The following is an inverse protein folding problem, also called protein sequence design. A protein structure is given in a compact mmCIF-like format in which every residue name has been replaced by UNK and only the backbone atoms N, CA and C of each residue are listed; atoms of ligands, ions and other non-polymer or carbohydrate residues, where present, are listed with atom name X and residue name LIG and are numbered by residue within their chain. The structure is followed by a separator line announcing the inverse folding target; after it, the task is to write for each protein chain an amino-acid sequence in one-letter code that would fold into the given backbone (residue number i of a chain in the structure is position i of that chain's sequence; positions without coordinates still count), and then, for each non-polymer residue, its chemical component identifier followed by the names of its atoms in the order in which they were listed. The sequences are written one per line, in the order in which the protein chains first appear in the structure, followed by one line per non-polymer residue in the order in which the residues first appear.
data_IF_652033209477
#
_entry.id   IF_652033209477
#
_cell.length_a   1.000
_cell.length_b   1.000
_cell.length_c   1.000
_cell.angle_alpha   90.00
_cell.angle_beta   90.00
_cell.angle_gamma   90.00
#
_symmetry.space_group_name_H-M   'P 1'
#
loop_
_entity.id
_entity.type
_entity.pdbx_description
1 polymer ?
#
# COMPACT_ATOMS: atom_id res chain seq x y z
N UNK A 1 19.62 5.43 3.61
CA UNK A 1 19.69 4.09 2.89
C UNK A 1 18.00 3.27 3.22
N UNK A 2 17.77 2.48 1.98
CA UNK A 2 16.45 1.46 2.29
C UNK A 2 16.75 0.40 2.46
N UNK A 3 15.80 -0.07 3.53
CA UNK A 3 15.70 -1.40 4.28
C UNK A 3 15.09 -2.38 3.75
N UNK A 4 14.83 -3.71 4.11
CA UNK A 4 13.86 -4.62 3.66
C UNK A 4 12.63 -3.87 4.33
N UNK A 5 11.53 -4.89 3.59
CA UNK A 5 10.33 -4.37 4.11
C UNK A 5 10.17 -5.29 4.98
N UNK A 6 9.24 -5.33 5.78
CA UNK A 6 8.52 -6.38 7.16
C UNK A 6 7.72 -6.75 6.95
N UNK A 7 7.70 -8.39 7.80
CA UNK A 7 6.61 -9.31 7.66
C UNK A 7 5.98 -8.64 9.03
N UNK A 8 4.34 -8.42 9.95
CA UNK A 8 3.62 -8.50 10.45
C UNK A 8 4.11 -9.37 11.72
N UNK A 9 4.31 -8.82 13.00
CA UNK A 9 4.51 -10.07 13.94
C UNK A 9 3.55 -10.28 14.80
N UNK A 10 2.36 -10.41 14.57
CA UNK A 10 0.56 -10.68 15.35
C UNK A 10 -0.06 -11.37 14.27
N UNK A 11 -0.90 -11.85 14.53
CA UNK A 11 -2.16 -12.08 13.43
C UNK A 11 -3.26 -10.56 13.15
N UNK A 12 -2.35 -9.57 13.73
CA UNK A 12 -3.44 -8.40 13.83
C UNK A 12 -3.30 -7.00 12.87
N UNK A 13 -1.72 -7.28 12.72
CA UNK A 13 -0.91 -5.29 12.43
C UNK A 13 -1.00 -5.78 10.92
N UNK A 14 -1.30 -6.38 10.21
CA UNK A 14 -0.95 -6.17 8.92
C UNK A 14 -1.54 -4.27 8.50
N UNK A 15 -2.09 -3.88 8.60
CA UNK A 15 -2.39 -2.63 8.39
C UNK A 15 -1.50 -1.51 9.06
N UNK A 16 -0.99 -1.76 10.28
CA UNK A 16 0.02 -0.97 10.54
C UNK A 16 1.52 -1.15 9.69
N UNK A 17 1.70 -2.74 9.58
CA UNK A 17 3.18 -3.41 8.67
C UNK A 17 2.42 -2.78 7.16
N UNK A 18 1.85 -2.61 6.53
CA UNK A 18 1.73 -2.17 5.45
C UNK A 18 1.96 -0.75 4.98
N UNK A 19 1.42 0.39 6.36
CA UNK A 19 1.71 1.54 6.21
C UNK A 19 3.27 2.04 6.34
N UNK A 20 3.77 0.93 7.38
CA UNK A 20 5.10 1.30 7.85
C UNK A 20 5.99 0.77 6.59
N UNK A 21 5.43 -0.40 5.76
CA UNK A 21 6.35 -0.54 5.05
C UNK A 21 6.23 0.18 3.16
N UNK A 22 4.73 1.13 3.32
CA UNK A 22 4.60 1.75 2.22
C UNK A 22 5.79 3.04 2.31
N UNK A 23 5.78 3.64 3.94
CA UNK A 23 6.67 4.49 3.90
C UNK A 23 8.26 4.07 3.89
N UNK A 24 8.78 3.17 4.29
CA UNK A 24 9.97 2.81 3.70
C UNK A 24 9.98 2.62 2.49
N UNK A 25 9.30 2.11 1.52
CA UNK A 25 9.60 2.06 0.24
C UNK A 25 9.66 3.50 -0.02
N UNK A 26 8.69 4.55 0.42
CA UNK A 26 9.24 6.02 -0.02
C UNK A 26 10.23 6.42 0.51
N UNK A 27 10.39 6.69 1.32
CA UNK A 27 11.41 7.47 2.07
C UNK A 27 12.59 6.55 3.23
N UNK A 28 13.74 6.92 3.01
CA UNK A 28 15.09 6.26 3.45
C UNK A 28 15.23 6.36 5.15
N UNK A 29 15.86 5.18 5.84
CA UNK A 29 15.22 5.20 6.83
C UNK A 29 16.10 6.06 7.99
N UNK A 30 17.24 7.46 7.69
CA UNK A 30 17.35 8.61 7.98
C UNK A 30 16.54 9.35 7.93
N UNK A 31 15.49 9.52 6.85
CA UNK A 31 14.60 10.22 7.11
C UNK A 31 13.40 10.22 7.52
N UNK A 32 13.03 8.45 8.14
CA UNK A 32 11.91 8.25 8.60
C UNK A 32 11.64 8.85 10.02
N UNK A 33 10.81 10.02 10.15
CA UNK A 33 10.33 10.07 11.27
C UNK A 33 10.03 8.93 12.41
N UNK A 34 10.34 9.13 13.78
CA UNK A 34 9.47 8.11 14.71
C UNK A 34 8.46 8.59 15.27
N UNK A 35 7.98 9.70 15.37
CA UNK A 35 6.45 10.40 15.17
C UNK A 35 5.44 9.51 14.27
N UNK A 36 5.72 9.22 13.21
CA UNK A 36 5.03 8.63 12.34
C UNK A 36 5.20 7.00 12.57
N UNK A 37 5.87 6.53 12.91
CA UNK A 37 6.00 5.06 13.64
C UNK A 37 4.90 4.92 14.81
N UNK A 38 5.22 5.61 15.51
CA UNK A 38 4.30 5.72 16.68
C UNK A 38 3.32 6.01 16.30
N UNK A 39 2.42 6.54 15.67
CA UNK A 39 1.41 6.88 14.86
C UNK A 39 0.63 5.70 14.25
N UNK A 40 1.04 5.50 13.60
CA UNK A 40 0.87 4.55 12.92
C UNK A 40 0.42 3.33 13.48
N UNK A 41 1.13 2.50 14.41
CA UNK A 41 1.41 1.75 15.15
C UNK A 41 -0.12 1.84 16.84
N UNK A 42 -0.14 3.31 17.14
CA UNK A 42 -1.00 3.49 17.75
C UNK A 42 -2.30 3.74 17.42
N UNK A 43 -2.79 4.21 16.21
CA UNK A 43 -4.13 4.21 15.53
C UNK A 43 -4.58 3.11 14.73
N UNK A 44 -3.81 2.52 14.50
CA UNK A 44 -4.78 1.29 12.91
C UNK A 44 -4.53 0.18 13.74
N UNK A 45 -4.10 -0.15 15.21
CA UNK A 45 -4.86 -1.40 16.23
C UNK A 45 -5.93 -0.52 16.95
N UNK A 46 -7.36 -0.57 16.04
CA UNK A 46 -7.97 0.22 16.89
C UNK A 46 -9.30 -0.53 17.04
N UNK A 47 -9.61 -2.01 16.75
CA UNK A 47 -10.55 -3.01 17.10
C UNK A 47 -10.33 -3.51 18.12
N UNK A 48 -11.39 -4.24 18.40
CA UNK A 48 -11.76 -5.09 19.33
C UNK A 48 -12.17 -6.16 18.98
N UNK A 49 -12.08 -7.73 19.24
CA UNK A 49 -12.60 -8.82 19.09
C UNK A 49 -14.34 -9.01 19.36
N UNK A 50 -14.89 -10.20 19.27
CA UNK A 50 -16.52 -10.08 19.40
C UNK A 50 -16.48 -10.34 21.34
N UNK A 51 -14.91 -11.11 21.91
CA UNK A 51 -14.26 -10.79 23.04
C UNK A 51 -14.12 -9.87 23.98
N UNK A 52 -14.33 -8.64 23.42
CA UNK A 52 -13.84 -7.46 24.04
C UNK A 52 -12.07 -6.97 24.07
N UNK A 53 -11.56 -8.19 23.50
CA UNK A 53 -10.00 -8.25 23.54
C UNK A 53 -9.33 -6.90 22.71
N UNK A 54 -9.36 -6.01 23.20
CA UNK A 54 -8.55 -4.53 22.39
C UNK A 54 -7.52 -5.64 21.19
N UNK A 55 -7.50 -4.95 20.29
CA UNK A 55 -6.23 -4.97 19.17
C UNK A 55 -6.17 -6.54 18.17
N UNK A 56 -7.32 -7.38 18.81
CA UNK A 56 -7.56 -8.88 18.07
C UNK A 56 -8.39 -8.90 16.76
N UNK A 57 -8.28 -7.53 16.34
CA UNK A 57 -9.73 -7.30 15.22
C UNK A 57 -9.14 -6.59 14.01
N UNK A 58 -7.72 -6.19 14.26
CA UNK A 58 -6.77 -5.65 13.48
C UNK A 58 -7.50 -4.02 12.79
N UNK A 59 -7.00 -3.41 11.91
CA UNK A 59 -7.32 -2.12 11.50
C UNK A 59 -8.47 -1.71 10.69
N UNK A 60 -9.07 -0.95 10.98
CA UNK A 60 -10.49 -0.69 10.38
C UNK A 60 -9.93 0.07 9.42
N UNK A 61 -10.99 0.10 8.15
CA UNK A 61 -11.50 1.37 7.22
C UNK A 61 -10.93 2.64 7.73
N UNK A 62 -11.65 2.87 8.78
CA UNK A 62 -12.10 4.32 9.42
C UNK A 62 -10.82 4.65 10.10
N UNK A 63 -9.44 3.59 10.24
CA UNK A 63 -8.36 4.06 11.43
C UNK A 63 -7.28 4.44 9.85
N UNK A 64 -7.52 3.55 8.49
CA UNK A 64 -6.73 4.40 7.55
C UNK A 64 -6.99 5.48 6.68
N UNK A 65 -8.27 5.47 6.86
CA UNK A 65 -8.90 6.89 6.43
C UNK A 65 -8.13 8.15 7.71
N UNK A 66 -8.03 7.70 9.04
CA UNK A 66 -7.63 8.93 9.48
C UNK A 66 -6.19 9.21 9.38
N UNK A 67 -5.29 7.93 9.62
CA UNK A 67 -4.34 7.97 9.33
C UNK A 67 -3.73 8.64 7.43
N UNK A 68 -4.39 8.69 6.95
CA UNK A 68 -4.02 9.62 5.88
C UNK A 68 -4.23 10.96 5.89
N UNK A 69 -5.37 11.49 6.46
CA UNK A 69 -5.35 12.85 6.96
C UNK A 69 -4.46 13.13 8.21
N UNK A 70 -4.08 12.47 9.06
CA UNK A 70 -3.25 12.81 10.06
C UNK A 70 -1.44 12.92 8.95
N UNK A 71 -1.47 12.15 8.35
CA UNK A 71 -0.12 12.32 7.66
C UNK A 71 -0.35 13.61 6.70
N UNK A 72 -1.24 13.68 5.94
CA UNK A 72 -1.19 15.26 5.46
C UNK A 72 -0.94 16.71 6.54
N UNK A 73 -1.59 16.33 7.55
CA UNK A 73 -1.64 17.35 8.85
C UNK A 73 -0.18 17.55 9.09
N UNK A 74 0.69 16.50 9.81
CA UNK A 74 2.06 16.45 9.72
C UNK A 74 2.64 16.68 9.18
N UNK A 75 2.45 16.84 7.82
CA UNK A 75 3.15 17.33 6.71
C UNK A 75 3.03 18.53 6.33
N UNK A 76 2.16 19.02 6.69
CA UNK A 76 1.99 20.56 6.95
C UNK A 76 2.65 21.23 7.78
N UNK A 77 2.42 20.69 9.05
CA UNK A 77 3.13 20.94 10.42
C UNK A 77 4.99 21.11 10.20
N UNK A 78 4.83 19.98 10.10
CA UNK A 78 6.27 19.27 9.94
C UNK A 78 7.76 19.08 8.63
N UNK A 79 6.74 19.67 7.47
CA UNK A 79 7.01 19.80 6.15
C UNK A 79 7.75 18.67 5.88
N UNK A 80 7.48 17.83 6.39
CA UNK A 80 7.94 16.27 5.62
C UNK A 80 6.85 16.06 4.86
N UNK A 81 7.71 15.37 3.44
CA UNK A 81 7.38 15.59 2.00
C UNK A 81 6.12 14.34 1.80
N UNK A 82 5.44 14.19 2.88
CA UNK A 82 4.84 13.16 2.55
C UNK A 82 3.11 13.63 1.56
N UNK A 83 2.56 12.69 0.79
CA UNK A 83 1.12 13.31 0.70
C UNK A 83 0.57 11.98 0.84
N UNK A 84 -0.70 11.69 1.44
CA UNK A 84 -1.88 10.64 1.15
C UNK A 84 -3.39 11.22 0.84
N UNK A 85 -3.75 10.60 0.42
CA UNK A 85 -4.94 10.15 -0.30
C UNK A 85 -5.67 8.34 -0.26
N UNK A 86 -6.95 8.59 0.40
CA UNK A 86 -8.11 7.78 0.45
C UNK A 86 -9.28 7.57 -0.66
N UNK A 87 -8.95 6.73 -0.54
CA UNK A 87 -10.21 5.61 -1.86
C UNK A 87 -11.26 4.45 -1.21
N UNK A 88 -12.39 4.98 -1.70
CA UNK A 88 -13.17 4.14 -0.76
C UNK A 88 -14.41 3.41 -2.26
N UNK A 89 -14.53 2.17 -1.69
CA UNK A 89 -15.91 1.89 -2.74
C UNK A 89 -15.78 1.70 -3.91
N UNK A 90 -16.10 2.21 -5.09
CA UNK A 90 -16.07 2.71 -6.23
C UNK A 90 -15.20 3.09 -6.89
N UNK A 91 -13.87 3.44 -6.17
CA UNK A 91 -13.32 4.11 -6.26
C UNK A 91 -11.59 3.50 -6.53
N UNK A 92 -12.01 2.24 -5.81
CA UNK A 92 -11.02 0.91 -5.36
C UNK A 92 -11.12 -0.19 -6.54
N UNK A 93 -10.45 0.31 -8.03
CA UNK A 93 -10.22 -0.80 -8.48
C UNK A 93 -8.69 -0.72 -9.63
N UNK A 94 -8.66 -1.60 -10.32
CA UNK A 94 -7.44 -1.48 -10.84
C UNK A 94 -7.96 -1.55 -12.55
N UNK A 95 -7.80 -0.59 -13.30
CA UNK A 95 -7.74 -0.32 -14.66
C UNK A 95 -6.66 1.17 -14.80
N UNK A 96 -6.21 1.09 -16.25
CA UNK A 96 -5.58 2.24 -17.06
C UNK A 96 -5.40 3.65 -15.93
N UNK A 97 -6.67 3.58 -16.48
CA UNK A 97 -6.82 4.99 -15.40
C UNK A 97 -7.12 5.01 -14.07
N UNK A 98 -6.94 4.36 -13.30
CA UNK A 98 -7.42 4.04 -11.75
C UNK A 98 -6.03 4.93 -11.20
N UNK A 99 -6.55 5.75 -9.86
CA UNK A 99 -5.94 6.13 -9.32
C UNK A 99 -4.71 5.60 -8.81
N UNK A 100 -4.66 4.51 -7.97
CA UNK A 100 -3.66 3.14 -8.01
C UNK A 100 -2.58 3.01 -8.58
N UNK A 101 -3.14 2.58 -10.31
CA UNK A 101 -2.20 2.50 -11.53
C UNK A 101 -1.74 3.75 -11.36
N UNK A 102 -2.35 5.15 -11.12
CA UNK A 102 -1.47 6.05 -11.59
C UNK A 102 -0.67 6.78 -10.44
N UNK A 103 -0.98 6.45 -9.38
CA UNK A 103 -0.08 6.31 -8.39
C UNK A 103 1.38 5.43 -8.66
N UNK A 104 1.06 4.83 -8.91
CA UNK A 104 2.28 3.49 -8.94
C UNK A 104 3.27 4.18 -10.34
N UNK A 105 2.82 4.52 -11.13
CA UNK A 105 3.04 5.51 -12.72
C UNK A 105 4.25 6.30 -11.73
N UNK A 106 3.83 7.12 -11.00
CA UNK A 106 3.96 8.49 -10.24
C UNK A 106 5.56 8.20 -9.58
N UNK A 107 5.67 7.07 -8.76
CA UNK A 107 6.42 6.63 -8.02
C UNK A 107 6.14 6.92 -6.52
N UNK A 108 4.64 6.78 -6.71
CA UNK A 108 4.01 6.40 -5.12
C UNK A 108 3.78 5.25 -5.02
N UNK A 109 3.09 4.46 -4.02
CA UNK A 109 2.36 3.52 -3.41
C UNK A 109 1.15 3.59 -2.78
N UNK A 110 0.64 2.26 -2.85
CA UNK A 110 -0.56 2.36 -2.15
C UNK A 110 -0.80 1.25 -1.41
N UNK A 111 -1.91 0.84 -0.37
CA UNK A 111 -2.00 0.22 0.97
C UNK A 111 -3.21 -0.15 0.38
N UNK A 112 -3.56 -1.55 0.31
CA UNK A 112 -5.43 -1.67 -0.03
C UNK A 112 -5.48 -2.62 0.67
N UNK A 113 -6.89 -3.23 0.80
CA UNK A 113 -7.24 -3.99 1.54
C UNK A 113 -7.62 -5.02 0.50
N UNK A 114 -7.37 -6.10 0.57
CA UNK A 114 -7.85 -7.68 -0.31
C UNK A 114 -8.29 -8.36 1.14
N UNK A 115 -8.58 -9.58 0.49
CA UNK A 115 -9.22 -10.77 0.54
C UNK A 115 -7.80 -11.82 0.90
N UNK A 116 -7.74 -12.68 2.28
CA UNK A 116 -6.94 -13.41 1.86
C UNK A 116 -7.73 -14.17 3.49
N UNK A 117 -8.47 -14.91 3.46
CA UNK A 117 -9.17 -15.87 4.17
C UNK A 117 -10.40 -14.86 4.95
N UNK A 118 -9.57 -13.23 5.45
CA UNK A 118 -10.44 -11.91 5.59
C UNK A 118 -10.10 -11.17 5.25
N UNK A 119 -9.99 -9.95 5.81
CA UNK A 119 -10.17 -8.80 5.42
C UNK A 119 -8.49 -8.44 5.78
N UNK A 120 -7.30 -8.06 4.66
CA UNK A 120 -6.13 -8.35 5.01
C UNK A 120 -5.53 -6.82 4.48
N UNK A 121 -4.44 -6.27 4.66
CA UNK A 121 -3.86 -5.08 4.23
C UNK A 121 -2.45 -5.85 3.56
N UNK A 122 -2.06 -4.94 2.10
CA UNK A 122 -0.79 -5.27 1.98
C UNK A 122 -0.45 -4.05 1.02
N UNK A 123 1.13 -3.53 0.69
CA UNK A 123 1.56 -2.85 0.21
C UNK A 123 1.92 -2.40 -1.09
N UNK A 124 0.84 -2.18 -2.40
CA UNK A 124 1.39 -2.00 -4.12
C UNK A 124 2.71 -1.18 -4.30
N UNK A 125 3.99 -1.58 -4.61
CA UNK A 125 4.75 -1.18 -4.90
C UNK A 125 5.29 -0.44 -6.04
N UNK A 126 4.89 -1.83 -7.50
CA UNK A 126 5.16 -1.17 -8.16
C UNK A 126 4.19 -1.81 -9.66
N UNK A 127 4.60 -1.73 -11.21
CA UNK A 127 3.89 -2.42 -11.82
C UNK A 127 4.62 -3.25 -12.43
N UNK A 128 4.48 -4.17 -13.36
CA UNK A 128 5.17 -4.82 -14.12
C UNK A 128 4.39 -5.02 -15.38
N UNK A 129 4.72 -5.89 -16.63
CA UNK A 129 4.23 -6.07 -17.78
C UNK A 129 2.95 -7.04 -17.41
N UNK A 130 3.23 -7.82 -16.52
CA UNK A 130 2.20 -8.91 -15.94
C UNK A 130 1.01 -8.82 -15.32
N UNK A 131 1.51 -7.55 -14.48
CA UNK A 131 0.70 -7.31 -12.89
C UNK A 131 1.10 -6.39 -11.64
N UNK A 132 0.92 -6.16 -11.15
CA UNK A 132 1.21 -5.75 -9.91
C UNK A 132 2.04 -6.03 -8.68
N UNK A 133 3.50 -5.30 -8.24
CA UNK A 133 4.31 -6.19 -7.45
C UNK A 133 3.84 -5.19 -5.92
N UNK A 134 3.68 -6.25 -5.23
CA UNK A 134 3.29 -5.66 -3.84
C UNK A 134 3.89 -6.87 -2.81
N UNK A 135 3.71 -6.23 -1.95
CA UNK A 135 4.49 -7.00 -0.64
C UNK A 135 3.29 -7.06 0.41
N UNK A 136 3.53 -8.29 0.33
CA UNK A 136 1.86 -8.99 1.99
C UNK A 136 2.96 -9.02 2.65
N UNK A 137 2.65 -8.19 4.13
CA UNK A 137 3.34 -8.67 5.69
C UNK A 137 2.85 -9.60 5.86
N UNK A 138 1.81 -10.19 5.51
CA UNK A 138 1.46 -12.14 6.07
C UNK A 138 2.75 -12.73 5.38
N UNK A 139 3.09 -13.94 5.67
CA UNK A 139 4.81 -14.66 5.64
C UNK A 139 4.16 -15.49 5.31
N UNK A 140 3.73 -15.94 4.17
CA UNK A 140 3.29 -17.45 3.40
C UNK A 140 4.83 -18.14 2.34
N UNK A 141 5.30 -19.18 2.69
CA UNK A 141 6.31 -19.71 1.98
C UNK A 141 5.67 -20.66 0.81
N UNK A 142 4.46 -20.65 0.67
CA UNK A 142 3.57 -21.54 -0.07
C UNK A 142 3.16 -21.14 -1.17
N UNK A 143 3.21 -21.56 -2.51
CA UNK A 143 2.61 -21.01 -3.75
C UNK A 143 1.07 -21.20 -3.66
N UNK A 144 0.64 -20.33 -4.37
CA UNK A 144 -1.31 -19.91 -4.48
C UNK A 144 -1.54 -21.44 -5.64
N UNK A 145 -2.94 -21.59 -5.54
CA UNK A 145 -3.33 -22.37 -6.81
C UNK A 145 -3.55 -21.79 -8.16
N UNK A 146 -3.40 -19.85 -7.82
CA UNK A 146 -4.22 -19.36 -8.68
C UNK A 146 -2.96 -18.81 -9.07
N UNK A 147 -2.88 -19.00 -10.79
CA UNK A 147 -1.81 -19.07 -11.85
C UNK A 147 -1.42 -17.22 -11.43
N UNK A 148 -2.57 -16.42 -11.59
CA UNK A 148 -2.59 -15.24 -11.69
C UNK A 148 -1.61 -14.42 -10.37
N UNK A 149 -1.64 -15.16 -9.27
CA UNK A 149 -0.83 -14.85 -8.03
C UNK A 149 0.60 -15.67 -8.29
N UNK A 150 1.62 -14.96 -7.99
CA UNK A 150 3.12 -15.06 -8.13
C UNK A 150 4.11 -14.98 -6.66
N UNK A 151 4.95 -15.71 -6.58
CA UNK A 151 5.62 -15.53 -5.20
C UNK A 151 6.53 -14.57 -5.67
N UNK A 152 7.34 -13.82 -5.28
CA UNK A 152 8.97 -13.08 -5.60
C UNK A 152 9.83 -13.31 -4.17
N UNK A 153 10.88 -13.79 -4.58
CA UNK A 153 11.81 -14.14 -3.28
C UNK A 153 12.99 -13.34 -3.24
N UNK A 154 13.48 -12.65 -4.15
CA UNK A 154 14.70 -11.92 -4.91
C UNK A 154 14.51 -10.14 -4.51
N UNK A 155 12.80 -9.57 -4.06
CA UNK A 155 13.01 -7.96 -4.01
C UNK A 155 12.49 -7.86 -2.67
N UNK A 156 13.49 -8.27 -1.56
CA UNK A 156 13.37 -7.58 -0.15
C UNK A 156 12.94 -6.09 -0.10
N UNK A 157 13.17 -5.06 -0.59
CA UNK A 157 13.25 -4.24 -0.62
C UNK A 157 11.57 -3.23 -1.20
N UNK A 158 10.88 -4.18 -2.05
CA UNK A 158 9.81 -3.67 -2.64
C UNK A 158 8.68 -4.70 -2.83
N UNK A 159 9.28 -6.17 -2.94
CA UNK A 159 7.74 -6.46 -3.08
C UNK A 159 8.20 -8.39 -2.70
N UNK A 160 7.12 -9.48 -2.48
CA UNK A 160 6.92 -10.77 -2.22
C UNK A 160 5.82 -11.73 -3.16
N UNK A 161 5.17 -10.82 -3.63
CA UNK A 161 4.17 -10.87 -4.88
C UNK A 161 4.04 -10.17 -5.98
N UNK A 162 3.57 -11.12 -6.98
CA UNK A 162 3.00 -10.37 -8.12
C UNK A 162 1.91 -10.86 -8.38
N UNK A 163 0.55 -9.53 -8.50
CA UNK A 163 -0.63 -10.25 -8.57
C UNK A 163 -1.28 -10.08 -10.21
N UNK A 164 -1.44 -10.72 -10.92
CA UNK A 164 -2.49 -9.99 -12.39
C UNK A 164 -3.18 -8.77 -12.22
N UNK A 165 -3.02 -8.12 -13.30
CA UNK A 165 -4.36 -6.58 -13.11
C UNK A 165 -5.51 -7.15 -12.87
N UNK A 166 -6.53 -8.11 -13.83
CA UNK A 166 -7.73 -8.61 -13.75
C UNK A 166 -8.24 -9.23 -12.29
N UNK A 167 -6.86 -9.61 -11.84
CA UNK A 167 -7.52 -10.69 -10.18
C UNK A 167 -8.22 -9.58 -9.16
N UNK A 168 -7.67 -8.28 -9.36
CA UNK A 168 -8.09 -7.46 -8.24
C UNK A 168 -9.47 -7.24 -8.19
N UNK A 169 -9.43 -6.49 -9.45
CA UNK A 169 -11.47 -5.91 -9.16
C UNK A 169 -12.52 -6.96 -8.90
N UNK A 170 -12.13 -8.30 -8.71
CA UNK A 170 -13.00 -9.55 -8.51
C UNK A 170 -14.07 -9.01 -7.19
N UNK A 171 -14.85 -9.66 -7.33
CA UNK A 171 -15.88 -8.88 -5.74
C UNK A 171 -16.22 -10.45 -5.11
N UNK A 172 -15.76 -11.35 -5.25
CA UNK A 172 -15.73 -12.48 -4.71
C UNK A 172 -14.69 -12.63 -3.20
N UNK A 173 -14.58 -13.50 -2.50
CA UNK A 173 -13.78 -13.34 -1.15
C UNK A 173 -12.77 -14.12 -1.42
N UNK A 174 -11.36 -14.39 -2.32
CA UNK A 174 -10.47 -14.99 -2.51
C UNK A 174 -9.65 -14.17 -2.44
N UNK A 175 -8.25 -14.72 -2.24
CA UNK A 175 -6.80 -14.10 -2.16
C UNK A 175 -6.32 -12.99 -3.21
N UNK A 176 -5.74 -11.95 -2.49
CA UNK A 176 -6.01 -10.76 -3.01
C UNK A 176 -7.21 -9.88 -4.14
N UNK A 177 -8.61 -10.48 -3.96
CA UNK A 177 -9.02 -10.14 -4.45
C UNK A 177 -9.61 -8.75 -3.55
N UNK A 178 -10.35 -7.74 -4.23
CA UNK A 178 -10.61 -6.43 -3.37
C UNK A 178 -12.14 -6.68 -2.94
N UNK A 179 -12.34 -7.95 -3.04
CA UNK A 179 -14.05 -8.71 -2.45
C UNK A 179 -15.25 -7.24 -3.20
N UNK A 180 -15.74 -7.42 -1.93
CA UNK A 180 -17.50 -6.36 -2.41
C UNK A 180 -16.95 -5.08 -2.34
N UNK A 181 -18.35 -4.46 -3.05
CA UNK A 181 -17.55 -2.90 -3.04
C UNK A 181 -17.27 -2.48 -2.21
N UNK A 182 -18.77 -2.30 -0.96
CA UNK A 182 -18.78 -1.72 0.13
C UNK A 182 -17.70 -2.17 1.02
N UNK A 183 -16.60 -3.50 0.77
CA UNK A 183 -15.20 -2.99 1.88
C UNK A 183 -14.23 -2.53 1.67
N UNK A 184 -14.21 -2.40 -0.05
CA UNK A 184 -13.25 -1.76 -0.87
C UNK A 184 -12.07 -0.55 0.11
N UNK A 185 -11.20 -0.59 0.60
CA UNK A 185 -9.92 0.46 1.06
C UNK A 185 -9.25 0.79 0.33
N UNK A 186 -8.28 1.74 0.01
CA UNK A 186 -7.03 2.66 -0.05
C UNK A 186 -6.55 3.61 0.34
N UNK A 187 -5.53 3.75 1.22
CA UNK A 187 -4.24 4.44 1.11
C UNK A 187 -3.20 4.76 0.20
N UNK A 188 -3.42 5.91 -0.66
CA UNK A 188 -2.39 6.02 -1.64
C UNK A 188 -0.86 6.86 -0.86
N UNK A 189 -0.17 6.72 -1.23
CA UNK A 189 0.98 7.21 -0.24
C UNK A 189 2.05 8.21 -1.57
N UNK A 190 2.41 9.56 -1.49
CA UNK A 190 3.28 9.85 -1.94
C UNK A 190 4.84 10.49 -1.40
N UNK A 191 6.09 10.76 -1.93
CA UNK A 191 6.96 11.40 -1.37
C UNK A 191 7.00 12.48 -2.42
N UNK A 192 6.40 13.62 -1.95
CA UNK A 192 6.36 14.96 -2.89
C UNK A 192 7.88 15.23 -3.49
N UNK A 193 9.05 14.73 -2.77
CA UNK A 193 10.12 14.85 -3.45
C UNK A 193 10.53 14.24 -5.00
N UNK A 194 10.28 12.95 -4.51
CA UNK A 194 10.60 12.19 -5.83
C UNK A 194 9.18 11.81 -6.86
N UNK A 195 8.13 12.48 -6.26
CA UNK A 195 6.63 12.00 -7.08
C UNK A 195 6.78 12.86 -8.62
N UNK A 196 6.99 11.41 -9.83
CA UNK A 196 6.79 12.04 -10.86
C UNK A 196 5.73 12.54 -11.40
N UNK A 197 5.98 13.63 -11.79
CA UNK A 197 4.64 14.37 -12.60
C UNK A 197 4.27 14.11 -14.10
N UNK A 198 3.36 13.97 -14.45
CA UNK A 198 2.88 13.54 -15.87
C UNK A 198 3.61 14.87 -17.13
N UNK A 199 3.92 15.93 -16.74
CA UNK A 199 4.73 17.12 -17.31
C UNK A 199 6.55 16.84 -17.11
N UNK A 200 6.83 16.54 -18.20
CA UNK A 200 8.10 16.64 -18.77
C UNK A 200 8.66 15.74 -19.77
N UNK A 201 8.14 15.75 -20.72
CA UNK A 201 8.36 14.97 -22.05
C UNK A 201 8.19 15.99 -23.19
N UNK A 202 8.74 16.77 -23.70
CA UNK A 202 9.39 17.69 -24.30
C UNK A 202 10.69 18.47 -24.12
N UNK A 203 11.80 17.73 -24.09
CA UNK A 203 13.35 18.85 -24.46
C UNK A 203 13.33 17.99 -25.59
N UNK A 204 13.26 19.48 -26.45
CA UNK A 204 14.36 19.52 -27.64
C UNK A 204 15.57 19.36 -27.69
N UNK A 205 15.55 18.01 -28.90
CA UNK A 205 16.71 17.64 -29.50
C UNK A 205 17.18 18.74 -30.42
N UNK A 206 18.49 19.15 -29.87
CA UNK A 206 19.41 20.29 -30.84
C UNK A 206 19.38 19.43 -32.26
N UNK A 207 18.76 20.22 -33.58
CA UNK A 207 18.86 19.78 -35.03
C UNK A 207 20.81 20.65 -34.67
N UNK A 208 21.74 19.13 -35.59
CA UNK A 208 22.92 19.94 -35.29
C UNK A 208 22.94 20.47 -36.96
N UNK A 209 24.20 21.31 -36.35
CA UNK A 209 24.74 22.63 -37.47
C UNK A 209 24.91 22.46 -39.29
#
# INVERSE_FOLDING_TARGET
MKIPLHYQRTEYDCGPTSLLNAISFLFDVEDFPPDILRYLMIYTLDRHNENGEAHKNGTSKMAMSFIAYWLNDYAKATKFPIHAETLSGRDVYIYEDSPIIKALRQGGTAVVRVFLDCGHYVTLTGLSEEGIELFDPYYLNTSFPHADIRMIDNKPFSANRLVAFEHFNREDRIPYAFGPINDRTAVILYNMNTRKTTEKTTESQPVPS
#
